data_IF_692259625195
#
_entry.id   IF_692259625195
#
_cell.length_a   1.000
_cell.length_b   1.000
_cell.length_c   1.000
_cell.angle_alpha   90.00
_cell.angle_beta   90.00
_cell.angle_gamma   90.00
#
_symmetry.space_group_name_H-M   'P 1'
#
loop_
_entity.id
_entity.type
_entity.pdbx_description
1 polymer ?
#
# COMPACT_ATOMS: atom_id res chain seq x y z
N UNK A 1 33.60 -15.28 -49.29
CA UNK A 1 32.82 -16.01 -48.60
C UNK A 1 33.42 -15.42 -46.93
N UNK A 2 32.61 -14.47 -47.03
CA UNK A 2 33.11 -13.55 -45.49
C UNK A 2 31.48 -12.90 -45.03
N UNK A 3 30.31 -13.85 -45.44
CA UNK A 3 29.04 -13.36 -44.94
C UNK A 3 28.24 -14.17 -43.60
N UNK A 4 29.10 -15.57 -43.75
CA UNK A 4 28.46 -16.41 -42.11
C UNK A 4 29.05 -16.07 -41.01
N UNK A 5 30.44 -15.37 -40.73
CA UNK A 5 30.80 -15.18 -39.15
C UNK A 5 29.67 -13.88 -38.75
N UNK A 6 29.29 -13.12 -39.31
CA UNK A 6 28.72 -11.41 -39.16
C UNK A 6 27.51 -12.25 -38.56
N UNK A 7 26.36 -12.90 -39.09
CA UNK A 7 25.23 -13.57 -39.27
C UNK A 7 24.95 -14.39 -38.13
N UNK A 8 26.15 -15.29 -37.53
CA UNK A 8 25.95 -15.90 -36.68
C UNK A 8 26.43 -14.83 -35.03
N UNK A 9 27.22 -13.80 -34.95
CA UNK A 9 27.42 -12.90 -34.02
C UNK A 9 26.30 -12.34 -33.81
N UNK A 10 25.27 -11.91 -34.72
CA UNK A 10 23.97 -11.32 -35.04
C UNK A 10 23.14 -12.01 -34.10
N UNK A 11 23.10 -13.01 -34.26
CA UNK A 11 22.02 -14.24 -33.99
C UNK A 11 22.39 -14.63 -31.95
N UNK A 12 24.19 -14.61 -31.67
CA UNK A 12 24.24 -14.46 -30.53
C UNK A 12 24.16 -14.02 -29.77
N UNK A 13 23.72 -12.38 -30.50
CA UNK A 13 23.79 -11.63 -29.54
C UNK A 13 21.87 -11.50 -29.25
N UNK A 14 21.17 -11.85 -30.28
CA UNK A 14 19.59 -11.77 -29.84
C UNK A 14 18.87 -12.60 -29.03
N UNK A 15 20.17 -14.15 -28.87
CA UNK A 15 19.98 -14.91 -27.99
C UNK A 15 20.55 -14.48 -26.40
N UNK A 16 21.14 -13.79 -26.47
CA UNK A 16 21.59 -12.88 -24.92
C UNK A 16 20.77 -12.31 -24.12
N UNK A 17 20.35 -11.42 -25.41
CA UNK A 17 19.01 -10.13 -24.71
C UNK A 17 17.57 -10.76 -24.34
N UNK A 18 17.51 -12.03 -25.01
CA UNK A 18 16.27 -13.23 -24.63
C UNK A 18 16.36 -13.79 -23.70
N UNK A 19 17.55 -13.73 -23.02
CA UNK A 19 18.04 -14.00 -21.45
C UNK A 19 17.80 -13.50 -20.40
N UNK A 20 17.92 -11.90 -20.43
CA UNK A 20 17.12 -10.97 -19.37
C UNK A 20 15.74 -11.53 -18.73
N UNK A 21 15.21 -12.72 -19.67
CA UNK A 21 13.98 -12.37 -18.74
C UNK A 21 13.15 -13.16 -17.68
N UNK A 22 12.41 -12.47 -17.11
CA UNK A 22 12.09 -12.97 -16.35
C UNK A 22 13.05 -13.37 -14.59
N UNK A 23 13.72 -12.05 -14.01
CA UNK A 23 13.93 -12.13 -12.45
C UNK A 23 12.32 -12.03 -11.82
N UNK A 24 12.16 -13.53 -11.13
CA UNK A 24 10.94 -13.55 -10.31
C UNK A 24 11.10 -12.05 -9.33
N UNK A 25 9.56 -11.32 -9.25
CA UNK A 25 9.87 -10.05 -8.93
C UNK A 25 9.57 -10.77 -7.46
N UNK A 26 10.62 -10.14 -6.20
CA UNK A 26 10.07 -10.34 -5.06
C UNK A 26 8.61 -10.34 -4.65
N UNK A 27 7.75 -11.53 -4.42
CA UNK A 27 6.40 -11.55 -4.24
C UNK A 27 5.99 -11.44 -2.68
N UNK A 28 5.53 -9.89 -2.84
CA UNK A 28 4.57 -10.01 -1.45
C UNK A 28 3.07 -10.57 -1.77
N UNK A 29 2.95 -11.81 -0.31
CA UNK A 29 1.72 -12.10 -0.22
C UNK A 29 0.57 -10.89 -0.41
N UNK A 30 -0.12 -11.52 -1.31
CA UNK A 30 -1.71 -10.68 -1.97
C UNK A 30 -2.91 -11.56 -1.86
N UNK A 31 -4.28 -11.15 -1.84
CA UNK A 31 -4.96 -12.01 -2.12
C UNK A 31 -5.31 -11.85 -3.46
N UNK A 32 -5.54 -13.30 -4.40
CA UNK A 32 -5.54 -13.43 -5.98
C UNK A 32 -6.37 -12.41 -6.63
N UNK A 33 -7.68 -12.41 -5.77
CA UNK A 33 -8.53 -11.15 -6.48
C UNK A 33 -8.04 -9.88 -6.19
N UNK A 34 -8.70 -8.92 -7.25
CA UNK A 34 -8.41 -7.56 -6.82
C UNK A 34 -8.94 -7.34 -5.56
N UNK A 35 -8.77 -5.80 -4.94
CA UNK A 35 -9.43 -5.47 -4.16
C UNK A 35 -10.83 -4.80 -4.70
N UNK A 36 -12.40 -5.21 -3.82
CA UNK A 36 -13.40 -4.64 -4.38
C UNK A 36 -13.82 -3.16 -5.35
N UNK A 37 -12.44 -2.15 -4.06
CA UNK A 37 -12.57 -0.58 -4.61
C UNK A 37 -11.50 -0.60 -4.86
N UNK A 38 -11.54 -0.08 -6.50
CA UNK A 38 -9.95 0.18 -7.15
C UNK A 38 -9.86 1.35 -7.12
N UNK A 39 -10.60 2.55 -6.97
CA UNK A 39 -10.79 3.83 -7.11
C UNK A 39 -10.84 4.11 -5.98
N UNK A 40 -10.03 5.02 -4.97
CA UNK A 40 -10.06 5.87 -3.85
C UNK A 40 -9.16 6.96 -3.67
N UNK A 41 -10.05 8.26 -3.01
CA UNK A 41 -9.35 9.21 -3.23
C UNK A 41 -8.74 9.45 -2.01
N UNK A 42 -7.94 10.11 -1.52
CA UNK A 42 -7.14 10.98 -0.18
C UNK A 42 -8.15 11.48 0.02
N UNK A 43 -9.29 11.92 -0.07
CA UNK A 43 -9.98 12.71 1.05
C UNK A 43 -11.66 12.30 0.29
N UNK A 44 -12.71 12.07 1.27
CA UNK A 44 -13.67 11.69 1.33
C UNK A 44 -14.43 12.29 2.03
N UNK A 45 -15.97 13.05 2.00
CA UNK A 45 -16.59 13.27 3.40
C UNK A 45 -16.04 14.13 4.16
N UNK A 46 -15.18 14.83 3.82
CA UNK A 46 -14.00 15.71 5.34
C UNK A 46 -13.13 14.77 5.54
N UNK A 47 -13.19 13.60 5.61
CA UNK A 47 -11.88 12.64 5.94
C UNK A 47 -11.03 12.68 5.04
N UNK A 48 -9.61 13.22 5.54
CA UNK A 48 -8.22 13.43 4.63
C UNK A 48 -7.00 12.13 5.41
N UNK A 49 -6.59 11.79 4.18
CA UNK A 49 -5.35 10.90 4.45
C UNK A 49 -3.88 11.51 3.65
N UNK A 50 -2.94 12.04 4.35
CA UNK A 50 -1.80 11.91 4.00
C UNK A 50 -0.56 11.54 4.21
N UNK A 51 0.60 11.18 3.53
CA UNK A 51 1.72 10.75 3.99
C UNK A 51 2.63 12.09 3.81
N UNK A 52 3.61 12.39 5.00
CA UNK A 52 5.04 12.86 5.18
C UNK A 52 5.60 12.87 3.59
N UNK A 53 5.96 11.52 3.68
CA UNK A 53 6.91 11.29 2.32
C UNK A 53 6.13 10.21 2.04
N UNK A 54 6.21 9.91 0.27
CA UNK A 54 5.69 9.32 -0.99
C UNK A 54 6.59 8.61 -1.65
N UNK A 55 7.74 8.53 -1.59
CA UNK A 55 8.70 7.49 -2.40
C UNK A 55 9.25 7.40 -1.25
N UNK A 56 9.98 6.00 -1.17
CA UNK A 56 11.33 5.02 -0.01
C UNK A 56 12.12 4.45 -0.57
N UNK A 57 13.09 4.40 -0.11
CA UNK A 57 14.49 3.78 -0.49
C UNK A 57 14.20 2.29 -0.19
N UNK A 58 13.74 1.29 -0.65
CA UNK A 58 13.52 0.01 0.14
C UNK A 58 12.30 0.08 1.59
N UNK A 59 12.24 -0.72 2.36
CA UNK A 59 11.18 -0.88 3.09
C UNK A 59 11.29 -0.23 4.37
N UNK A 60 10.26 1.06 4.03
CA UNK A 60 10.05 1.85 5.09
C UNK A 60 10.26 1.04 6.75
N UNK A 61 11.40 1.55 7.75
CA UNK A 61 11.36 1.56 9.08
C UNK A 61 10.22 2.54 9.36
N UNK A 62 9.21 3.40 9.33
CA UNK A 62 8.41 4.26 9.62
C UNK A 62 8.16 5.29 8.53
N UNK A 63 6.36 5.18 8.47
CA UNK A 63 5.60 6.00 7.72
C UNK A 63 5.09 7.29 8.53
N UNK A 64 4.64 8.28 8.63
CA UNK A 64 4.05 9.32 9.12
C UNK A 64 3.11 9.73 8.38
N UNK A 65 2.01 9.23 8.59
CA UNK A 65 0.47 9.34 8.20
C UNK A 65 -0.33 10.03 9.19
N UNK A 66 -0.91 11.74 8.72
CA UNK A 66 -1.33 12.48 8.52
C UNK A 66 -3.13 12.52 8.45
N UNK A 67 -3.49 12.34 9.25
CA UNK A 67 -5.14 11.91 8.88
C UNK A 67 -5.92 13.45 9.89
N UNK A 68 -6.96 13.64 8.44
CA UNK A 68 -7.64 15.08 9.23
C UNK A 68 -9.29 15.11 9.07
N UNK A 69 -9.66 15.29 10.35
CA UNK A 69 -11.59 15.46 10.28
C UNK A 69 -11.77 17.04 9.98
N UNK A 70 -11.88 17.33 8.92
CA UNK A 70 -12.17 18.13 8.22
C UNK A 70 -14.01 18.52 8.07
N UNK A 71 -14.71 17.88 8.28
CA UNK A 71 -16.13 17.34 8.87
C UNK A 71 -16.20 17.80 10.04
N UNK A 72 -17.78 18.08 9.94
CA UNK A 72 -18.58 18.12 11.81
C UNK A 72 -18.70 17.32 12.02
N UNK A 73 -18.87 16.18 11.89
CA UNK A 73 -18.94 15.23 12.31
C UNK A 73 -17.76 14.24 13.42
N UNK A 74 -17.96 13.78 14.19
CA UNK A 74 -17.27 12.72 15.01
C UNK A 74 -17.03 11.13 14.15
N UNK A 75 -15.87 10.74 14.26
CA UNK A 75 -15.76 9.48 13.93
C UNK A 75 -15.38 8.46 14.41
N UNK A 76 -15.13 7.32 14.61
CA UNK A 76 -13.81 6.54 14.84
C UNK A 76 -13.48 5.43 13.88
N UNK A 77 -11.81 5.27 14.70
CA UNK A 77 -10.61 4.44 13.85
C UNK A 77 -10.00 3.91 14.80
N UNK A 78 -8.71 2.87 14.18
CA UNK A 78 -7.93 2.32 14.95
C UNK A 78 -6.55 2.58 14.04
N UNK A 79 -5.48 1.59 14.66
CA UNK A 79 -4.16 1.77 14.65
C UNK A 79 -4.63 0.77 12.71
N UNK A 80 -5.19 -0.16 12.50
CA UNK A 80 -4.80 -0.63 11.54
C UNK A 80 -5.19 0.16 10.28
N UNK A 81 -4.26 -0.23 9.10
CA UNK A 81 -4.12 0.36 8.26
C UNK A 81 -4.33 -1.25 6.78
N UNK A 82 -5.47 -1.15 5.80
CA UNK A 82 -4.94 -2.38 4.68
C UNK A 82 -4.31 -1.79 3.85
N UNK A 83 -2.72 -2.49 3.62
CA UNK A 83 -2.15 -2.20 2.53
C UNK A 83 -2.37 -2.92 1.47
N UNK A 84 -2.27 -2.54 0.47
CA UNK A 84 -2.65 -2.74 -1.31
C UNK A 84 -1.11 -2.56 -2.05
N UNK A 85 -1.20 -3.40 -2.98
CA UNK A 85 0.30 -2.97 -4.13
C UNK A 85 -1.06 -3.21 -5.28
N UNK A 86 0.22 -2.49 -6.06
CA UNK A 86 -0.33 -2.43 -7.71
C UNK A 86 -0.25 -3.24 -8.60
N UNK A 87 -0.64 -4.28 -8.69
CA UNK A 87 -0.31 -5.39 -10.03
C UNK A 87 -1.25 -5.51 -11.23
N UNK A 88 -0.36 -5.28 -11.89
CA UNK A 88 -0.81 -5.60 -13.69
C UNK A 88 -2.14 -4.06 -13.27
N UNK A 89 -1.96 -3.11 -13.22
CA UNK A 89 -2.87 -1.62 -13.35
C UNK A 89 -3.81 -1.77 -11.74
N UNK A 90 -3.96 -2.53 -11.06
CA UNK A 90 -5.31 -3.30 -10.64
C UNK A 90 -4.68 -3.53 -8.82
N UNK A 91 -5.13 -2.79 -7.61
CA UNK A 91 -4.97 -2.93 -6.66
C UNK A 91 -5.49 -4.40 -5.88
N UNK A 92 -4.35 -4.49 -5.42
CA UNK A 92 -4.69 -6.07 -4.68
C UNK A 92 -4.22 -6.10 -2.93
N UNK A 93 -4.88 -6.30 -2.13
CA UNK A 93 -4.96 -6.41 -0.52
C UNK A 93 -3.71 -7.35 -0.30
N UNK A 94 -2.75 -6.35 0.92
CA UNK A 94 -1.73 -6.86 1.01
C UNK A 94 -1.93 -8.49 2.32
N UNK A 95 -1.82 -9.55 2.42
CA UNK A 95 -2.25 -10.31 3.41
C UNK A 95 -1.09 -10.20 4.73
N UNK A 96 -1.38 -9.59 5.65
CA UNK A 96 -0.88 -9.78 7.30
C UNK A 96 -0.60 -10.85 7.70
N UNK A 97 0.19 -11.79 8.49
CA UNK A 97 0.17 -12.88 9.34
C UNK A 97 -0.48 -12.81 10.29
N UNK A 98 -1.18 -13.31 10.58
CA UNK A 98 -2.39 -13.82 12.53
C UNK A 98 -1.06 -13.63 13.14
N UNK A 99 -0.34 -13.78 13.39
CA UNK A 99 1.07 -12.81 14.26
C UNK A 99 0.69 -11.36 14.74
N UNK A 100 1.03 -10.69 13.53
CA UNK A 100 0.39 -9.58 13.22
C UNK A 100 -0.60 -8.83 14.80
N UNK A 101 -1.72 -9.37 14.50
CA UNK A 101 -2.55 -8.93 15.39
C UNK A 101 -2.48 -9.50 16.84
N UNK A 102 -1.61 -10.42 16.98
CA UNK A 102 -1.57 -11.03 18.60
C UNK A 102 -0.49 -10.83 19.29
N UNK A 103 0.85 -9.72 18.25
CA UNK A 103 1.62 -9.00 18.69
C UNK A 103 1.24 -7.23 18.85
N UNK A 104 0.57 -6.89 18.14
CA UNK A 104 -0.27 -5.99 18.17
C UNK A 104 -1.69 -5.83 18.52
N UNK A 105 -2.22 -5.84 19.55
CA UNK A 105 -3.82 -5.80 20.18
C UNK A 105 -4.35 -4.88 19.48
N UNK A 106 -3.03 -3.36 19.44
CA UNK A 106 -3.66 -2.19 18.99
C UNK A 106 -4.26 -2.10 18.11
N UNK A 107 -3.83 -2.50 16.72
CA UNK A 107 -3.72 -2.93 15.67
C UNK A 107 -5.22 -3.48 15.20
N UNK A 108 -6.17 -2.92 15.30
CA UNK A 108 -7.58 -2.85 15.35
C UNK A 108 -7.96 -1.61 14.40
N UNK A 109 -9.49 -1.60 13.56
CA UNK A 109 -10.00 -0.87 12.95
C UNK A 109 -10.73 0.52 13.34
N UNK A 110 -10.77 -0.04 14.52
CA UNK A 110 -11.39 1.15 15.43
C UNK A 110 -11.38 1.32 16.95
N UNK A 111 -11.37 2.13 17.40
CA UNK A 111 -11.41 2.40 19.20
C UNK A 111 -10.99 3.74 19.86
N UNK A 112 -10.72 4.66 18.86
CA UNK A 112 -9.97 6.12 19.10
C UNK A 112 -11.15 7.17 18.58
N UNK A 113 -12.32 7.86 19.02
CA UNK A 113 -12.81 8.81 17.96
C UNK A 113 -11.62 9.98 17.93
N UNK A 114 -12.35 10.00 16.42
CA UNK A 114 -11.44 11.34 15.78
C UNK A 114 -12.58 12.44 15.76
N UNK A 115 -12.47 13.46 16.40
CA UNK A 115 -13.17 14.47 16.72
C UNK A 115 -13.18 15.21 15.45
N UNK A 116 -13.86 16.58 15.23
CA UNK A 116 -14.46 17.39 14.29
C UNK A 116 -13.83 18.45 14.30
N UNK A 117 -12.50 18.64 13.06
CA UNK A 117 -11.14 19.89 13.29
C UNK A 117 -10.31 19.02 13.58
N UNK A 118 -10.25 17.61 14.05
CA UNK A 118 -8.40 17.02 14.82
C UNK A 118 -7.97 16.88 13.39
N UNK A 119 -6.60 16.85 13.95
CA UNK A 119 -5.50 16.34 13.31
C UNK A 119 -4.84 15.20 13.87
N UNK A 120 -4.97 14.13 13.67
CA UNK A 120 -3.89 13.25 13.96
C UNK A 120 -2.39 12.41 12.99
N UNK A 121 -1.46 12.69 13.79
CA UNK A 121 -0.12 11.98 13.45
C UNK A 121 0.11 9.97 13.61
N UNK A 122 -0.22 9.56 12.92
CA UNK A 122 -0.32 8.12 13.17
C UNK A 122 1.07 7.65 12.40
N UNK A 123 1.98 6.81 13.07
CA UNK A 123 3.19 5.68 12.75
C UNK A 123 2.72 4.69 12.06
N UNK A 124 3.29 4.17 10.70
CA UNK A 124 2.79 2.67 10.31
C UNK A 124 4.38 1.95 9.87
N UNK A 125 4.63 1.21 10.33
CA UNK A 125 5.90 0.22 9.88
C UNK A 125 5.87 -0.90 9.62
N UNK A 126 6.22 -1.12 8.11
CA UNK A 126 5.74 -2.34 7.64
C UNK A 126 6.76 -2.91 8.26
N UNK A 127 7.40 -3.13 8.31
CA UNK A 127 8.43 -3.75 8.97
C UNK A 127 8.45 -4.09 10.58
N UNK A 128 8.13 -3.09 11.56
CA UNK A 128 7.34 -4.39 12.76
C UNK A 128 6.09 -4.50 12.63
N UNK A 129 5.56 -5.07 11.69
CA UNK A 129 4.56 -5.52 11.17
C UNK A 129 4.82 -7.20 10.88
N UNK A 130 6.63 -6.96 10.41
CA UNK A 130 7.04 -8.44 9.71
C UNK A 130 7.07 -8.55 8.16
N UNK A 131 6.33 -6.84 7.44
CA UNK A 131 6.07 -7.19 6.59
C UNK A 131 7.49 -6.85 5.45
N UNK A 132 7.75 -7.88 4.26
CA UNK A 132 8.61 -7.63 3.45
C UNK A 132 8.18 -6.93 2.30
N UNK A 133 8.17 -5.97 2.23
CA UNK A 133 7.82 -4.91 0.86
C UNK A 133 8.65 -4.71 -0.31
N UNK A 134 8.43 -5.25 -1.02
CA UNK A 134 9.40 -5.60 -2.75
C UNK A 134 8.87 -3.77 -2.97
N UNK A 135 10.07 -3.42 -3.94
CA UNK A 135 9.96 -2.18 -4.58
C UNK A 135 8.80 -2.35 -5.50
N UNK A 136 7.65 -1.50 -5.87
CA UNK A 136 6.94 -1.12 -6.55
C UNK A 136 5.70 -0.06 -5.65
N UNK A 137 4.43 -0.15 -6.66
CA UNK A 137 3.36 1.10 -5.98
C UNK A 137 2.36 0.38 -5.53
N UNK A 138 2.34 0.91 -4.36
CA UNK A 138 1.15 0.92 -2.74
C UNK A 138 0.20 1.83 -2.65
N UNK A 139 -1.02 1.35 -1.27
CA UNK A 139 -1.37 2.32 -1.04
C UNK A 139 -1.63 1.92 0.50
N UNK A 140 -1.98 2.93 1.28
CA UNK A 140 -2.51 2.54 2.41
C UNK A 140 -3.59 2.76 2.35
N UNK A 141 -4.94 1.97 3.10
CA UNK A 141 -6.60 2.84 2.72
C UNK A 141 -6.80 2.63 4.42
N UNK A 142 -7.51 3.29 5.23
CA UNK A 142 -8.26 3.43 6.20
C UNK A 142 -9.76 3.59 6.08
N UNK A 143 -10.11 2.78 7.05
CA UNK A 143 -11.80 3.17 7.11
C UNK A 143 -11.59 3.85 8.34
N UNK A 144 -13.39 4.80 8.74
CA UNK A 144 -13.73 5.66 9.44
C UNK A 144 -15.12 4.85 10.05
N UNK A 145 -15.75 5.14 10.97
CA UNK A 145 -17.21 4.79 11.25
C UNK A 145 -17.75 5.68 12.01
N UNK A 146 -18.59 6.40 11.36
CA UNK A 146 -19.42 7.24 11.87
C UNK A 146 -20.50 6.63 12.14
N UNK A 147 -21.02 6.78 13.95
CA UNK A 147 -21.94 5.63 14.80
C UNK A 147 -23.53 6.10 14.37
N UNK A 148 -23.72 7.67 14.35
CA UNK A 148 -24.97 7.66 13.99
C UNK A 148 -25.34 8.51 13.24
N UNK A 149 -26.10 8.85 12.13
CA UNK A 149 -26.88 7.26 11.41
C UNK A 149 -25.26 6.48 10.98
N UNK A 150 -25.45 4.61 11.24
CA UNK A 150 -24.22 3.92 11.16
C UNK A 150 -24.00 4.35 9.27
N UNK A 151 -22.45 4.51 9.30
CA UNK A 151 -22.00 5.17 7.79
C UNK A 151 -20.26 4.99 7.91
N UNK A 152 -19.65 4.48 7.00
CA UNK A 152 -17.89 4.18 6.63
C UNK A 152 -17.74 5.23 5.40
N UNK A 153 -16.46 5.58 5.91
CA UNK A 153 -15.49 6.49 5.14
C UNK A 153 -14.15 5.34 4.95
N UNK A 154 -13.81 5.95 3.51
CA UNK A 154 -12.86 5.31 2.76
C UNK A 154 -11.66 5.81 2.40
N UNK A 155 -10.94 6.11 2.81
CA UNK A 155 -9.78 7.38 1.77
C UNK A 155 -8.51 6.38 1.81
N UNK A 156 -7.87 6.25 0.56
CA UNK A 156 -6.61 5.78 0.39
C UNK A 156 -5.23 6.71 -0.19
N UNK A 157 -3.98 6.77 0.28
CA UNK A 157 -2.99 7.27 0.17
C UNK A 157 -1.82 6.82 -0.70
N UNK A 158 -1.32 7.04 -1.74
CA UNK A 158 -0.54 6.12 -2.74
C UNK A 158 0.91 6.24 -1.91
N UNK A 159 1.81 5.22 -2.35
CA UNK A 159 3.19 5.82 -1.77
C UNK A 159 3.74 4.59 -2.84
N UNK A 160 5.48 4.78 -3.13
CA UNK A 160 6.19 3.96 -4.09
C UNK A 160 7.21 3.33 -3.14
N UNK A 161 8.39 2.26 -3.33
CA UNK A 161 9.36 1.67 -2.95
C UNK A 161 10.04 1.88 -4.13
N UNK A 162 11.17 1.95 -3.80
CA UNK A 162 12.48 2.05 -5.09
C UNK A 162 13.17 1.16 -4.17
#
# INVERSE_FOLDING_TARGET
>A
MIVLPRLFACLLLFVLVALSGCQQEPEIKTIPDPAPEQTKSQQEQGIEIQLQKDVYNGIPDRMRVILNNKSDREYTYGEFYQLERKIKEKWHIVVYSDAVFYENPSFKNYGSSFLPGETVTQSYSPKKLGLDIPPGEYRLVKTFLHESPSYQVTVAVPFRVE
#
